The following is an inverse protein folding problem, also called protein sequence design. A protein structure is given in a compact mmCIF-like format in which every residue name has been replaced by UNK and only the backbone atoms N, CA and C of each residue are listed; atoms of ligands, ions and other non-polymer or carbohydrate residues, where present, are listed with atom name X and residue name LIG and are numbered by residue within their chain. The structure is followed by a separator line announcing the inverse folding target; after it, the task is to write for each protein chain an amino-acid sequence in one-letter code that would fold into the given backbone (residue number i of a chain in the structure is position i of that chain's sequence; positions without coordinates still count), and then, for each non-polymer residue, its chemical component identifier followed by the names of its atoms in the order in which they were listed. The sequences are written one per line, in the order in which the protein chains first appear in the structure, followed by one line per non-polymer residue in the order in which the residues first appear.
data_IF_216318372927
#
_entry.id   IF_216318372927
#
_cell.length_a   1.000
_cell.length_b   1.000
_cell.length_c   1.000
_cell.angle_alpha   90.00
_cell.angle_beta   90.00
_cell.angle_gamma   90.00
#
_symmetry.space_group_name_H-M   'P 1'
#
loop_
_entity.id
_entity.type
_entity.pdbx_description
1 polymer ?
#
# COMPACT_ATOMS: atom_id res chain seq x y z
N UNK A 1 21.87 -14.82 -13.20
CA UNK A 1 20.90 -14.33 -13.99
C UNK A 1 20.51 -12.91 -13.81
N UNK A 2 20.24 -11.90 -14.75
CA UNK A 2 19.77 -10.73 -14.64
C UNK A 2 18.74 -10.32 -14.11
N UNK A 3 18.45 -9.23 -13.27
CA UNK A 3 17.72 -8.53 -12.54
C UNK A 3 16.40 -8.58 -13.35
N UNK A 4 15.05 -8.73 -13.27
CA UNK A 4 14.10 -8.68 -14.05
C UNK A 4 13.93 -7.46 -14.24
N UNK A 5 14.12 -6.97 -15.68
CA UNK A 5 12.96 -5.71 -15.77
C UNK A 5 11.88 -5.80 -17.18
N UNK A 6 11.41 -4.58 -17.93
CA UNK A 6 10.92 -4.42 -18.15
C UNK A 6 10.66 -4.98 -19.77
N UNK A 7 11.93 -5.45 -20.13
CA UNK A 7 12.14 -6.38 -21.41
C UNK A 7 11.74 -7.61 -21.15
N UNK A 8 12.22 -8.09 -20.13
CA UNK A 8 11.36 -9.63 -20.06
C UNK A 8 10.83 -10.35 -18.49
N UNK A 9 10.04 -8.71 -18.04
CA UNK A 9 8.71 -9.20 -17.31
C UNK A 9 7.55 -9.89 -17.57
N UNK A 10 7.60 -9.86 -19.01
CA UNK A 10 5.89 -10.84 -19.20
C UNK A 10 6.87 -12.46 -19.35
N UNK A 11 8.03 -12.39 -19.48
CA UNK A 11 8.45 -14.13 -18.93
C UNK A 11 8.56 -14.57 -17.87
N UNK A 12 8.40 -13.54 -16.72
CA UNK A 12 7.75 -14.48 -15.71
C UNK A 12 6.56 -15.24 -15.56
N UNK A 13 7.01 -16.35 -14.86
CA UNK A 13 5.94 -17.32 -14.93
C UNK A 13 5.22 -17.47 -15.96
N UNK A 14 5.41 -17.42 -17.36
CA UNK A 14 5.53 -17.82 -18.84
C UNK A 14 3.91 -16.92 -18.77
N UNK A 15 3.96 -15.81 -18.61
CA UNK A 15 2.68 -14.90 -18.96
C UNK A 15 2.51 -14.65 -20.28
N UNK A 16 1.55 -15.00 -20.91
CA UNK A 16 0.49 -15.06 -21.81
C UNK A 16 -0.16 -13.52 -22.12
N UNK A 17 -1.26 -14.04 -21.14
CA UNK A 17 -2.39 -12.58 -21.14
C UNK A 17 -3.22 -13.32 -19.92
N UNK A 18 -4.24 -12.42 -19.70
CA UNK A 18 -5.17 -12.48 -18.93
C UNK A 18 -6.15 -13.51 -18.69
N UNK A 19 -6.22 -14.58 -18.18
CA UNK A 19 -7.34 -15.59 -17.98
C UNK A 19 -7.96 -15.15 -16.76
N UNK A 20 -9.63 -15.95 -16.88
CA UNK A 20 -10.86 -15.52 -15.90
C UNK A 20 -10.62 -16.89 -15.95
N UNK A 21 -9.49 -18.12 -15.42
CA UNK A 21 -10.13 -19.23 -15.10
C UNK A 21 -10.21 -19.16 -13.60
N UNK A 22 -11.28 -19.79 -12.65
CA UNK A 22 -11.61 -19.62 -11.63
C UNK A 22 -12.45 -18.33 -11.13
N UNK A 23 -12.38 -17.25 -12.30
CA UNK A 23 -12.53 -16.06 -11.86
C UNK A 23 -14.42 -16.03 -12.22
N UNK A 24 -15.16 -15.92 -11.63
CA UNK A 24 -16.74 -15.51 -12.12
C UNK A 24 -16.97 -14.26 -12.60
N UNK A 25 -17.99 -13.98 -13.15
CA UNK A 25 -18.17 -13.38 -14.07
C UNK A 25 -18.40 -11.87 -12.78
N UNK A 26 -19.22 -12.14 -11.75
CA UNK A 26 -19.47 -11.38 -10.74
C UNK A 26 -17.59 -10.63 -10.07
N UNK A 27 -16.96 -11.57 -9.76
CA UNK A 27 -15.54 -11.48 -8.94
C UNK A 27 -15.10 -10.95 -10.32
N UNK A 28 -14.70 -10.41 -11.30
CA UNK A 28 -14.00 -10.20 -12.65
C UNK A 28 -14.85 -8.61 -12.85
N UNK A 29 -15.82 -8.16 -12.84
CA UNK A 29 -16.37 -6.76 -12.50
C UNK A 29 -16.32 -6.26 -11.51
N UNK A 30 -16.34 -6.92 -10.02
CA UNK A 30 -15.69 -6.44 -9.22
C UNK A 30 -14.69 -6.01 -8.72
N UNK A 31 -13.67 -6.72 -9.52
CA UNK A 31 -11.73 -6.50 -9.58
C UNK A 31 -11.85 -5.31 -10.31
N UNK A 32 -12.90 -5.20 -11.48
CA UNK A 32 -12.31 -4.00 -12.49
C UNK A 32 -12.82 -2.88 -11.89
N UNK A 33 -14.13 -3.02 -11.01
CA UNK A 33 -15.17 -2.09 -10.68
C UNK A 33 -14.23 -1.02 -9.56
N UNK A 34 -13.31 -2.19 -8.83
CA UNK A 34 -12.00 -1.39 -7.26
C UNK A 34 -11.03 -1.12 -7.85
N UNK A 35 -10.37 -1.51 -9.07
CA UNK A 35 -9.51 -0.62 -10.00
C UNK A 35 -9.52 0.18 -10.21
N UNK A 36 -10.65 0.49 -10.73
CA UNK A 36 -11.33 1.69 -11.95
C UNK A 36 -11.31 2.55 -10.19
N UNK A 37 -11.99 2.72 -9.65
CA UNK A 37 -12.55 3.68 -9.03
C UNK A 37 -11.16 3.74 -8.10
N UNK A 38 -10.38 3.33 -7.62
CA UNK A 38 -9.07 3.38 -7.00
C UNK A 38 -8.44 4.21 -7.92
N UNK A 39 -8.34 4.16 -9.20
CA UNK A 39 -7.83 4.98 -10.38
C UNK A 39 -8.14 6.66 -10.46
N UNK A 40 -9.70 6.66 -10.43
CA UNK A 40 -10.46 7.90 -10.07
C UNK A 40 -9.89 8.28 -9.11
N UNK A 41 -10.03 7.73 -8.01
CA UNK A 41 -9.75 8.49 -6.88
C UNK A 41 -8.23 8.83 -6.47
N UNK A 42 -7.03 8.67 -7.03
CA UNK A 42 -5.87 8.88 -7.66
C UNK A 42 -5.91 10.28 -8.02
N UNK A 43 -6.66 10.09 -9.40
CA UNK A 43 -6.42 10.85 -10.43
C UNK A 43 -6.85 12.04 -9.69
N UNK A 44 -8.19 11.91 -8.96
CA UNK A 44 -8.91 13.20 -8.40
C UNK A 44 -8.01 13.58 -7.23
N UNK A 45 -7.45 13.11 -6.38
CA UNK A 45 -6.16 13.98 -5.64
C UNK A 45 -5.27 14.05 -6.13
N UNK A 46 -4.44 13.69 -6.82
CA UNK A 46 -3.19 14.17 -8.12
C UNK A 46 -3.78 15.25 -8.48
N UNK A 47 -5.30 15.72 -8.95
CA UNK A 47 -5.30 17.21 -9.14
C UNK A 47 -6.02 18.16 -8.37
N UNK A 48 -6.09 18.03 -7.44
CA UNK A 48 -6.92 19.02 -6.38
C UNK A 48 -5.35 19.06 -5.88
N UNK A 49 -4.30 18.13 -5.52
CA UNK A 49 -3.37 18.40 -4.84
C UNK A 49 -2.36 19.43 -5.07
N UNK A 50 -2.84 20.53 -5.05
CA UNK A 50 -1.93 21.63 -5.13
C UNK A 50 -0.90 22.12 -4.20
N UNK A 51 0.60 22.72 -5.09
CA UNK A 51 1.45 22.45 -3.69
C UNK A 51 1.27 23.30 -2.84
N UNK A 52 0.62 24.61 -2.90
CA UNK A 52 0.04 25.89 -1.65
C UNK A 52 -0.75 25.46 -0.51
N UNK A 53 -1.92 24.55 -0.96
CA UNK A 53 -3.07 24.74 -0.51
C UNK A 53 -3.69 23.83 0.50
N UNK A 54 -4.16 23.35 0.05
CA UNK A 54 -5.02 22.55 1.63
C UNK A 54 -4.76 20.81 2.16
N UNK A 55 -4.22 20.20 1.58
CA UNK A 55 -3.29 18.76 1.47
C UNK A 55 -2.08 18.70 1.51
N UNK A 56 -1.55 19.32 2.84
CA UNK A 56 -0.01 19.74 2.98
C UNK A 56 0.32 17.98 3.50
N UNK A 57 -0.05 16.94 3.48
CA UNK A 57 0.59 15.81 3.73
C UNK A 57 1.43 15.15 2.45
N UNK A 58 3.07 14.73 2.44
CA UNK A 58 3.33 14.19 1.37
C UNK A 58 2.78 13.26 1.12
N UNK A 59 1.79 13.03 -0.54
CA UNK A 59 1.21 11.82 -0.43
C UNK A 59 1.94 11.26 -2.21
N UNK A 60 1.77 9.87 -1.71
CA UNK A 60 2.74 8.80 -2.64
C UNK A 60 1.36 8.19 -3.53
N UNK A 61 1.00 8.63 -4.70
CA UNK A 61 0.37 7.64 -5.26
C UNK A 61 0.22 5.73 -5.60
N UNK A 62 -0.41 5.20 -5.64
CA UNK A 62 -0.44 3.96 -6.04
C UNK A 62 -1.46 3.79 -7.75
N UNK A 63 -1.30 4.54 -8.55
CA UNK A 63 -1.49 4.62 -9.99
C UNK A 63 -0.73 3.91 -10.84
N UNK A 64 -1.31 2.67 -11.77
CA UNK A 64 -0.46 1.80 -11.73
C UNK A 64 -0.29 0.48 -11.29
N UNK A 65 -0.89 0.52 -9.64
CA UNK A 65 -0.67 -0.32 -8.70
C UNK A 65 -1.33 -1.17 -8.20
N UNK A 66 -2.99 -0.88 -8.75
CA UNK A 66 -4.04 -1.06 -8.14
C UNK A 66 -4.61 -2.95 -8.00
N UNK A 67 -3.75 -3.41 -8.71
CA UNK A 67 -4.41 -4.95 -8.78
C UNK A 67 -4.47 -5.51 -7.50
N UNK A 68 -3.13 -5.19 -6.60
CA UNK A 68 -3.14 -5.95 -5.26
C UNK A 68 -4.25 -5.36 -4.69
N UNK A 69 -4.20 -4.04 -4.51
CA UNK A 69 -5.13 -3.81 -3.56
C UNK A 69 -6.88 -4.29 -3.94
N UNK A 70 -7.13 -4.02 -5.21
CA UNK A 70 -8.15 -5.37 -5.91
C UNK A 70 -8.45 -6.30 -5.63
N UNK A 71 -7.21 -7.09 -5.48
CA UNK A 71 -7.23 -8.77 -4.94
C UNK A 71 -7.49 -8.66 -3.67
N UNK A 72 -6.30 -8.02 -2.97
CA UNK A 72 -6.95 -8.14 -1.66
C UNK A 72 -8.34 -7.44 -1.11
N UNK A 73 -9.39 -6.58 -1.55
CA UNK A 73 -10.46 -5.99 -1.17
C UNK A 73 -11.37 -7.43 -1.69
N UNK A 74 -10.98 -8.70 -2.25
CA UNK A 74 -12.24 -9.62 -2.47
C UNK A 74 -11.99 -10.83 -2.00
N UNK A 75 -10.74 -10.68 -1.22
CA UNK A 75 -9.91 -11.97 -0.31
C UNK A 75 -10.20 -12.15 0.81
N UNK A 76 -9.68 -10.68 1.48
CA UNK A 76 -9.75 -10.47 2.55
C UNK A 76 -11.18 -10.40 3.46
N UNK A 77 -11.19 -10.91 4.78
CA UNK A 77 -11.89 -11.05 5.59
C UNK A 77 -12.14 -9.97 6.91
N UNK A 78 -13.45 -9.22 7.31
CA UNK A 78 -12.94 -8.54 8.51
C UNK A 78 -12.40 -8.70 9.16
N UNK A 79 -12.04 -9.89 9.92
CA UNK A 79 -11.37 -10.13 11.36
C UNK A 79 -9.62 -10.47 10.80
N UNK A 80 -9.09 -10.00 9.57
CA UNK A 80 -7.75 -10.22 9.15
C UNK A 80 -7.53 -8.64 9.31
N UNK A 81 -5.96 -8.65 9.54
CA UNK A 81 -5.07 -7.67 9.11
C UNK A 81 -4.38 -7.31 8.03
N UNK A 82 -4.43 -6.31 8.03
CA UNK A 82 -3.64 -5.82 7.01
C UNK A 82 -2.62 -4.16 7.29
N UNK A 83 -1.52 -4.70 6.76
CA UNK A 83 -0.06 -3.68 6.91
C UNK A 83 0.00 -3.31 5.56
N UNK A 84 0.43 -2.00 5.49
CA UNK A 84 0.92 -1.18 4.07
C UNK A 84 2.16 -0.38 4.38
N UNK A 85 3.16 0.17 3.60
CA UNK A 85 3.71 1.05 3.40
C UNK A 85 2.86 2.41 2.76
N UNK A 86 4.05 3.56 2.67
CA UNK A 86 3.64 4.64 2.77
C UNK A 86 2.68 5.28 1.11
N UNK A 87 2.63 4.09 0.24
CA UNK A 87 1.77 4.14 -0.98
C UNK A 87 0.54 3.63 -0.40
N UNK A 88 -0.66 4.03 0.55
CA UNK A 88 -1.05 3.19 1.54
C UNK A 88 -2.42 3.38 0.97
N UNK A 89 -3.21 4.38 0.09
CA UNK A 89 -4.47 4.77 -0.42
C UNK A 89 -5.45 3.40 -0.72
N UNK A 90 -4.47 2.30 -1.62
CA UNK A 90 -5.15 1.17 -2.09
C UNK A 90 -5.71 -0.09 -1.10
N UNK A 91 -4.47 0.16 0.01
CA UNK A 91 -4.62 -1.26 0.76
C UNK A 91 -5.60 -0.48 1.87
N UNK A 92 -6.39 0.67 2.00
CA UNK A 92 -6.82 1.40 2.92
C UNK A 92 -7.80 1.07 2.40
N UNK A 93 -9.10 1.59 1.16
CA UNK A 93 -9.69 0.89 0.60
C UNK A 93 -9.97 -0.58 0.50
N UNK A 94 -8.97 -1.10 0.04
CA UNK A 94 -9.06 -2.55 -0.17
C UNK A 94 -9.69 -3.13 1.41
N UNK A 95 -8.93 -3.06 2.42
CA UNK A 95 -9.91 -2.79 3.83
C UNK A 95 -11.03 -2.37 4.30
N UNK A 96 -11.66 -1.64 3.05
CA UNK A 96 -12.99 -1.29 3.48
C UNK A 96 -13.62 0.08 3.91
N UNK A 97 -11.84 0.67 5.03
CA UNK A 97 -11.78 2.01 5.00
C UNK A 97 -12.39 3.14 4.74
N UNK A 98 -13.88 3.76 5.14
CA UNK A 98 -14.18 5.03 4.45
C UNK A 98 -13.36 5.76 3.40
N UNK A 99 -13.69 6.48 2.58
CA UNK A 99 -13.10 7.37 1.50
C UNK A 99 -13.05 8.18 2.06
N UNK A 100 -14.60 8.74 2.69
CA UNK A 100 -14.50 10.32 3.48
C UNK A 100 -13.69 10.76 4.68
N UNK A 101 -13.13 9.54 5.12
CA UNK A 101 -12.24 9.61 5.79
C UNK A 101 -10.67 9.66 5.77
N UNK A 102 -10.36 9.10 4.75
CA UNK A 102 -9.50 9.20 4.05
C UNK A 102 -9.34 10.73 3.29
N UNK A 103 -10.19 11.23 2.94
CA UNK A 103 -9.62 12.82 2.46
C UNK A 103 -9.93 13.89 3.22
N UNK A 104 -10.02 13.89 4.75
CA UNK A 104 -10.62 14.41 5.59
C UNK A 104 -9.10 14.49 6.57
N UNK A 105 -8.44 13.26 6.24
CA UNK A 105 -7.25 13.01 6.56
C UNK A 105 -5.93 13.70 5.42
N UNK A 106 -6.26 13.74 4.57
CA UNK A 106 -5.07 14.36 3.68
C UNK A 106 -5.30 15.66 3.95
N UNK A 107 -7.11 16.15 4.41
CA UNK A 107 -6.83 17.99 4.66
C UNK A 107 -6.05 18.38 6.04
N UNK A 108 -5.76 17.39 7.07
CA UNK A 108 -5.31 17.21 8.61
C UNK A 108 -6.52 17.24 9.37
N UNK A 109 -7.92 17.14 8.82
CA UNK A 109 -9.05 17.36 9.51
C UNK A 109 -9.20 16.27 10.88
N UNK A 110 -10.24 16.96 11.55
CA UNK A 110 -10.34 15.94 12.69
C UNK A 110 -10.95 14.83 13.01
N UNK A 111 -11.89 14.89 11.75
CA UNK A 111 -12.86 13.52 11.40
C UNK A 111 -11.99 12.67 10.46
N UNK A 112 -10.92 12.87 9.93
CA UNK A 112 -10.00 11.49 9.34
C UNK A 112 -9.93 10.80 10.37
N UNK A 113 -9.38 9.84 9.59
CA UNK A 113 -9.04 8.18 9.77
C UNK A 113 -8.02 8.44 11.17
N UNK A 114 -7.19 9.57 11.19
CA UNK A 114 -6.30 9.40 12.57
C UNK A 114 -6.93 11.02 13.10
N UNK A 115 -8.01 11.63 12.51
CA UNK A 115 -7.88 12.92 13.16
C UNK A 115 -6.81 13.90 12.99
N UNK A 116 -6.97 13.87 11.69
CA UNK A 116 -5.93 14.49 10.50
C UNK A 116 -3.87 14.63 10.82
N UNK A 117 -3.76 13.66 11.83
CA UNK A 117 -2.13 13.94 12.33
C UNK A 117 -1.62 13.02 11.82
N UNK A 118 -2.01 12.01 10.88
CA UNK A 118 -1.44 10.61 9.86
C UNK A 118 -1.12 11.43 8.69
N UNK A 119 -1.54 11.90 8.09
CA UNK A 119 -1.38 12.61 6.54
C UNK A 119 -1.91 11.03 5.42
N UNK A 120 -1.12 10.96 4.63
CA UNK A 120 -1.25 9.98 3.40
C UNK A 120 -0.55 8.57 3.83
N UNK A 121 0.80 8.43 4.29
CA UNK A 121 1.81 7.86 4.59
C UNK A 121 1.49 6.57 5.82
N UNK A 122 1.00 7.34 6.50
CA UNK A 122 1.09 6.41 8.14
C UNK A 122 -0.33 6.80 8.72
N UNK A 123 -1.25 6.42 7.33
CA UNK A 123 -3.15 6.69 7.45
C UNK A 123 -3.23 4.90 8.09
N UNK A 124 -4.08 5.18 9.17
CA UNK A 124 -4.08 3.70 9.80
C UNK A 124 -6.12 3.73 9.89
N UNK A 125 -7.05 2.55 10.17
CA UNK A 125 -7.65 2.58 10.44
C UNK A 125 -8.30 0.97 11.19
N UNK A 126 -8.34 1.47 12.42
CA UNK A 126 -8.09 0.53 13.28
C UNK A 126 -9.42 -0.51 13.34
N UNK A 127 -10.71 0.29 13.01
CA UNK A 127 -11.62 -0.70 12.95
C UNK A 127 -12.10 -1.70 12.01
N UNK A 128 -11.29 -1.36 11.04
CA UNK A 128 -11.42 -2.37 9.82
C UNK A 128 -9.91 -3.47 9.77
N UNK A 129 -9.02 -3.18 10.93
CA UNK A 129 -7.53 -3.53 10.91
C UNK A 129 -6.84 -3.49 10.19
N UNK A 130 -6.79 -1.96 9.30
CA UNK A 130 -5.87 -1.68 8.71
C UNK A 130 -4.47 -0.50 9.12
N UNK A 131 -3.54 -0.84 8.77
CA UNK A 131 -2.38 0.23 9.59
C UNK A 131 -1.23 -0.07 8.61
N UNK A 132 -0.75 1.48 8.29
CA UNK A 132 0.41 1.69 7.37
C UNK A 132 1.40 2.27 7.56
N UNK A 133 2.79 2.49 7.70
CA UNK A 133 3.85 3.14 8.17
C UNK A 133 4.63 3.60 7.52
N UNK A 134 5.64 4.70 7.25
CA UNK A 134 6.22 5.39 5.76
C UNK A 134 7.34 4.82 6.54
N UNK A 135 7.90 4.02 7.44
CA UNK A 135 9.11 3.31 7.56
C UNK A 135 9.47 1.83 6.69
N UNK A 136 10.55 2.07 6.02
CA UNK A 136 11.06 1.09 5.25
C UNK A 136 11.07 -0.41 5.96
N UNK A 137 10.00 -1.29 5.70
CA UNK A 137 10.14 -2.60 5.97
C UNK A 137 9.86 -2.66 7.86
N UNK A 138 9.34 -1.49 8.58
CA UNK A 138 8.36 -1.08 9.66
C UNK A 138 6.91 -1.72 9.77
N UNK A 139 6.48 -1.60 8.78
CA UNK A 139 5.12 -2.56 8.69
C UNK A 139 5.41 -4.33 8.76
N UNK A 140 6.17 -4.42 8.07
CA UNK A 140 6.51 -5.97 8.02
C UNK A 140 6.58 -6.81 9.38
N UNK A 141 7.87 -6.37 10.02
CA UNK A 141 7.84 -6.54 11.40
C UNK A 141 6.91 -6.18 12.33
N UNK A 142 6.27 -5.42 12.52
CA UNK A 142 4.74 -5.12 13.16
C UNK A 142 3.58 -6.06 13.00
N UNK A 143 3.73 -6.48 11.60
CA UNK A 143 2.58 -7.40 10.83
C UNK A 143 3.03 -8.47 11.40
N UNK A 144 4.36 -9.05 11.62
CA UNK A 144 4.64 -10.29 11.90
C UNK A 144 4.40 -10.72 13.60
N UNK A 145 4.53 -9.26 14.32
CA UNK A 145 4.05 -9.22 15.97
C UNK A 145 2.64 -9.79 16.14
N UNK A 146 1.85 -9.00 15.27
CA UNK A 146 0.58 -9.19 14.50
C UNK A 146 0.24 -10.70 14.59
N UNK A 147 0.88 -11.46 13.69
CA UNK A 147 0.88 -12.78 12.99
C UNK A 147 0.85 -13.87 14.35
N UNK A 148 2.63 -13.10 15.21
CA UNK A 148 2.71 -14.05 16.64
C UNK A 148 1.29 -14.03 17.34
N UNK A 149 0.86 -12.80 17.89
CA UNK A 149 0.00 -13.04 18.41
C UNK A 149 -1.74 -13.62 18.44
N UNK A 150 -1.80 -14.27 16.90
CA UNK A 150 -2.73 -14.89 16.71
C UNK A 150 -2.27 -16.27 16.73
N UNK A 151 -1.26 -16.73 16.83
CA UNK A 151 -0.78 -18.13 17.21
C UNK A 151 -0.66 -18.98 18.31
N UNK A 152 0.05 -17.43 19.31
CA UNK A 152 -0.20 -17.41 20.99
C UNK A 152 -1.85 -17.93 21.33
N UNK A 153 -2.85 -17.25 20.76
CA UNK A 153 -4.43 -16.88 21.28
C UNK A 153 -4.99 -18.35 20.59
N UNK A 154 -4.38 -19.27 20.03
CA UNK A 154 -4.51 -20.98 19.41
C UNK A 154 -6.27 -20.67 18.69
N UNK A 155 -6.91 -19.53 18.57
CA UNK A 155 -8.39 -19.27 18.08
C UNK A 155 -8.45 -18.74 16.81
N UNK A 156 -7.57 -18.84 15.87
CA UNK A 156 -7.34 -18.06 14.39
C UNK A 156 -7.44 -18.76 13.41
N UNK A 157 -8.34 -18.49 12.89
CA UNK A 157 -9.16 -18.49 11.13
C UNK A 157 -8.41 -17.12 10.57
N UNK A 158 -7.88 -16.54 11.19
CA UNK A 158 -7.03 -14.91 10.74
C UNK A 158 -6.01 -15.02 10.34
N UNK A 159 -5.85 -14.21 9.38
CA UNK A 159 -4.57 -14.03 8.52
C UNK A 159 -4.21 -12.67 8.67
N UNK A 160 -2.46 -12.31 8.56
CA UNK A 160 -2.11 -11.39 8.69
C UNK A 160 -1.34 -11.15 7.25
N UNK A 161 -2.11 -10.02 6.11
CA UNK A 161 -1.02 -9.31 5.42
C UNK A 161 -0.17 -8.72 5.02
N UNK A 162 0.89 -8.26 4.68
CA UNK A 162 1.40 -6.86 4.55
C UNK A 162 2.51 -6.56 3.26
N UNK A 163 2.06 -5.32 2.89
CA UNK A 163 2.17 -5.02 1.71
C UNK A 163 3.75 -3.75 1.55
N UNK A 164 4.31 -4.37 0.84
CA UNK A 164 5.62 -3.63 0.79
C UNK A 164 6.28 -3.25 -0.60
N UNK A 165 6.91 -1.65 -0.66
CA UNK A 165 7.87 -1.73 -1.93
C UNK A 165 9.23 -2.91 -2.14
N UNK A 166 9.65 -2.99 -2.98
CA UNK A 166 11.13 -3.79 -3.42
C UNK A 166 12.25 -3.07 -2.52
N UNK A 167 11.97 -2.22 -2.30
CA UNK A 167 13.12 -1.50 -1.30
C UNK A 167 13.25 -1.52 0.11
N UNK A 168 12.00 -2.19 0.64
CA UNK A 168 11.96 -2.82 1.69
C UNK A 168 12.60 -3.71 2.35
N UNK A 169 13.08 -4.37 0.94
CA UNK A 169 14.09 -5.51 1.32
C UNK A 169 15.53 -5.18 1.19
N UNK A 170 15.67 -4.01 1.09
CA UNK A 170 17.21 -3.89 1.67
C UNK A 170 17.68 -2.98 2.96
N UNK A 171 16.17 -3.74 3.91
CA UNK A 171 16.76 -3.44 5.45
C UNK A 171 16.45 -4.86 6.01
N UNK A 172 17.70 -5.05 6.63
CA UNK A 172 18.05 -6.12 7.71
C UNK A 172 16.53 -7.03 8.50
N UNK A 173 16.06 -6.25 8.84
CA UNK A 173 14.88 -6.41 9.52
C UNK A 173 13.77 -6.86 8.92
N UNK A 174 13.79 -6.62 7.80
CA UNK A 174 12.61 -7.18 6.75
C UNK A 174 13.54 -8.71 6.67
N UNK A 175 14.40 -9.30 6.61
CA UNK A 175 14.82 -10.73 6.13
C UNK A 175 14.88 -11.51 7.49
N UNK A 176 15.31 -10.82 8.45
CA UNK A 176 14.32 -11.87 9.74
C UNK A 176 13.50 -11.90 10.65
N UNK A 177 12.69 -10.90 9.82
CA UNK A 177 10.80 -11.33 9.73
C UNK A 177 10.42 -12.41 8.99
N UNK A 178 10.82 -12.62 7.84
CA UNK A 178 10.75 -13.82 6.97
C UNK A 178 11.41 -15.30 7.28
N UNK A 179 12.38 -14.94 7.95
CA UNK A 179 13.12 -16.04 9.08
C UNK A 179 12.08 -17.03 9.94
N UNK A 180 11.76 -15.90 10.75
CA UNK A 180 11.01 -16.11 11.91
C UNK A 180 9.87 -16.56 11.68
N UNK A 181 8.78 -15.88 10.53
CA UNK A 181 7.61 -16.17 10.31
C UNK A 181 7.80 -17.35 9.56
N UNK A 182 8.71 -17.85 9.32
CA UNK A 182 9.13 -18.96 8.38
C UNK A 182 9.21 -20.30 9.43
N UNK A 183 10.38 -20.07 10.30
CA UNK A 183 10.67 -21.21 11.45
C UNK A 183 9.33 -21.39 12.28
N UNK A 184 8.33 -20.45 12.53
CA UNK A 184 7.15 -20.77 13.15
C UNK A 184 6.21 -20.93 12.57
N UNK A 185 5.85 -20.95 11.19
CA UNK A 185 4.90 -21.27 10.37
C UNK A 185 3.64 -20.23 10.53
N UNK A 186 4.15 -18.98 10.67
CA UNK A 186 2.91 -18.05 11.21
C UNK A 186 2.24 -17.72 10.12
N UNK A 187 0.29 -17.35 10.30
CA UNK A 187 -0.49 -16.90 9.11
C UNK A 187 -0.29 -15.52 8.55
N UNK A 188 0.73 -15.09 7.86
CA UNK A 188 1.43 -13.99 7.49
C UNK A 188 1.51 -14.06 5.73
N UNK A 189 1.15 -13.48 5.32
CA UNK A 189 1.35 -13.16 3.63
C UNK A 189 2.36 -11.78 3.38
N UNK A 190 3.92 -12.00 2.89
CA UNK A 190 4.36 -10.54 2.24
C UNK A 190 3.80 -10.66 1.01
N UNK A 191 3.64 -9.46 1.04
CA UNK A 191 3.14 -9.12 -0.91
C UNK A 191 4.00 -8.11 -1.03
N UNK A 192 4.95 -8.09 -2.30
CA UNK A 192 5.94 -6.76 -2.67
C UNK A 192 5.42 -6.84 -4.19
N UNK A 193 4.86 -4.97 -4.00
CA UNK A 193 4.75 -4.55 -5.15
C UNK A 193 6.43 -3.42 -5.80
N UNK A 194 6.83 -4.54 -6.44
CA UNK A 194 7.99 -4.45 -7.08
C UNK A 194 7.66 -3.68 -8.28
N UNK A 195 7.90 -2.18 -8.39
CA UNK A 195 7.97 -1.06 -9.38
C UNK A 195 9.35 -1.23 -9.74
N UNK A 196 10.92 -1.34 -9.46
CA UNK A 196 11.94 -1.08 -9.94
C UNK A 196 12.88 -0.41 -9.25
N UNK A 197 12.10 0.57 -8.19
CA UNK A 197 12.63 2.06 -8.04
C UNK A 197 12.50 2.36 -6.24
N UNK A 198 13.57 2.28 -5.74
CA UNK A 198 13.36 3.31 -4.78
C UNK A 198 13.61 4.56 -5.19
N UNK A 199 12.67 5.72 -4.27
CA UNK A 199 12.61 6.95 -5.26
C UNK A 199 13.62 7.20 -6.79
N UNK A 200 14.74 7.47 -7.31
CA UNK A 200 15.38 7.58 -8.34
C UNK A 200 15.86 6.28 -8.47
N UNK A 201 16.19 5.35 -7.53
CA UNK A 201 17.32 4.57 -7.89
C UNK A 201 16.79 3.28 -8.08
N UNK A 202 17.09 3.03 -9.01
CA UNK A 202 16.51 1.16 -9.85
C UNK A 202 17.20 0.37 -9.15
N UNK A 203 16.42 -1.02 -9.12
CA UNK A 203 17.07 -2.01 -8.09
C UNK A 203 18.16 -2.83 -8.54
N UNK A 204 18.85 -2.65 -9.55
CA UNK A 204 19.88 -3.05 -10.35
C UNK A 204 20.98 -2.10 -9.57
N UNK A 205 20.86 -1.14 -9.32
CA UNK A 205 21.88 -0.45 -8.55
C UNK A 205 21.80 -0.63 -6.85
N UNK A 206 21.06 -1.59 -6.13
CA UNK A 206 20.95 -1.34 -4.66
C UNK A 206 21.40 -2.89 -4.43
N UNK A 207 20.25 -3.75 -5.45
CA UNK A 207 20.31 -5.18 -5.05
C UNK A 207 21.12 -5.74 -5.61
N UNK A 208 21.88 -6.58 -5.65
CA UNK A 208 22.89 -8.13 -6.43
C UNK A 208 22.27 -9.25 -6.44
N UNK A 209 22.58 -10.22 -6.93
CA UNK A 209 21.73 -11.39 -7.17
C UNK A 209 20.22 -11.65 -7.83
N UNK A 210 19.87 -12.86 -7.23
CA UNK A 210 18.46 -13.38 -7.97
C UNK A 210 17.48 -12.76 -7.30
N UNK A 211 16.32 -12.19 -7.99
CA UNK A 211 15.15 -11.05 -7.38
C UNK A 211 15.15 -11.52 -6.16
N UNK A 212 13.79 -11.17 -5.22
CA UNK A 212 13.86 -11.00 -4.06
C UNK A 212 12.96 -12.31 -3.65
N UNK A 213 12.04 -12.99 -4.44
CA UNK A 213 10.94 -14.19 -4.48
C UNK A 213 12.34 -15.76 -4.11
N UNK A 214 13.41 -15.46 -4.75
CA UNK A 214 14.25 -16.49 -5.11
C UNK A 214 15.17 -16.16 -3.17
N UNK A 215 15.57 -14.76 -3.27
CA UNK A 215 16.11 -14.68 -2.02
C UNK A 215 15.29 -15.20 -0.60
N UNK A 216 13.72 -15.20 -0.62
CA UNK A 216 13.13 -15.58 0.08
C UNK A 216 12.59 -16.62 0.42
N UNK A 217 13.17 -17.71 -0.31
CA UNK A 217 13.08 -19.77 -1.01
C UNK A 217 14.52 -19.99 -0.05
N UNK A 218 15.06 -18.74 0.32
CA UNK A 218 16.46 -19.53 1.31
C UNK A 218 16.54 -18.91 2.36
N UNK A 219 15.17 -18.66 2.84
CA UNK A 219 14.66 -18.33 4.16
C UNK A 219 13.18 -19.66 4.94
N UNK A 220 13.44 -20.33 3.90
CA UNK A 220 12.65 -21.77 3.87
C UNK A 220 10.79 -20.88 3.81
N UNK A 221 10.79 -19.58 3.41
CA UNK A 221 9.62 -19.27 2.62
C UNK A 221 9.07 -20.01 1.55
N UNK A 222 7.76 -20.59 1.05
CA UNK A 222 7.24 -20.77 -0.17
C UNK A 222 7.27 -19.21 -0.80
N UNK A 223 7.87 -18.74 -1.71
CA UNK A 223 7.37 -17.80 -2.86
C UNK A 223 7.08 -17.52 -4.30
N UNK A 224 6.91 -16.50 -5.04
CA UNK A 224 6.52 -16.17 -6.26
C UNK A 224 6.55 -15.45 -7.33
N UNK A 225 7.46 -15.25 -7.88
CA UNK A 225 7.45 -13.90 -9.17
C UNK A 225 5.74 -13.89 -10.02
N UNK A 226 5.38 -12.83 -10.43
CA UNK A 226 4.78 -12.98 -11.22
C UNK A 226 4.26 -11.21 -11.62
N UNK A 227 3.69 -11.42 -13.42
CA UNK A 227 3.30 -10.08 -13.58
C UNK A 227 2.42 -9.46 -12.50
N UNK A 228 2.32 -8.60 -11.98
CA UNK A 228 1.56 -7.77 -11.46
C UNK A 228 0.36 -7.21 -11.92
N UNK A 229 0.20 -6.85 -12.55
CA UNK A 229 -0.55 -6.02 -13.79
C UNK A 229 -1.91 -7.14 -14.31
N UNK A 230 -1.68 -8.43 -13.71
CA UNK A 230 -2.76 -9.02 -14.72
C UNK A 230 -3.47 -9.31 -13.19
N UNK A 231 -4.46 -8.15 -12.92
CA UNK A 231 -5.42 -8.95 -11.53
C UNK A 231 -6.22 -10.15 -11.25
N UNK A 232 -6.02 -10.95 -12.59
CA UNK A 232 -6.99 -12.32 -12.24
C UNK A 232 -5.60 -13.28 -11.68
N UNK A 233 -4.22 -13.04 -12.19
CA UNK A 233 -2.97 -13.89 -11.77
C UNK A 233 -2.70 -13.39 -10.31
N UNK A 234 -2.82 -12.17 -9.62
CA UNK A 234 -2.36 -11.79 -8.29
C UNK A 234 -4.08 -12.43 -7.91
N UNK A 235 -5.29 -12.20 -7.98
CA UNK A 235 -5.93 -12.87 -7.33
C UNK A 235 -5.94 -14.29 -7.04
N UNK A 236 -5.63 -14.93 -8.00
CA UNK A 236 -5.38 -16.33 -8.02
C UNK A 236 -4.37 -16.92 -6.57
N UNK A 237 -3.16 -16.20 -6.95
CA UNK A 237 -1.53 -16.31 -5.95
C UNK A 237 -2.29 -15.78 -4.82
N UNK A 238 -2.80 -14.42 -4.60
CA UNK A 238 -3.22 -14.27 -3.04
C UNK A 238 -4.13 -14.78 -2.29
N UNK A 239 -5.12 -15.38 -3.22
CA UNK A 239 -6.23 -16.34 -2.99
C UNK A 239 -5.93 -17.27 -2.37
N UNK A 240 -4.34 -18.30 -3.02
CA UNK A 240 -4.56 -19.29 -2.74
C UNK A 240 -3.39 -19.43 -1.16
N UNK A 241 -2.73 -18.36 -1.35
CA UNK A 241 -1.45 -18.08 -0.50
C UNK A 241 -2.73 -18.06 1.00
N UNK A 242 -3.33 -17.11 1.04
CA UNK A 242 -4.32 -16.69 1.88
C UNK A 242 -4.99 -18.17 2.95
N UNK A 243 -5.46 -18.56 1.68
CA UNK A 243 -6.39 -20.01 1.85
C UNK A 243 -5.05 -21.19 2.76
N UNK A 244 -4.00 -20.96 2.32
CA UNK A 244 -3.11 -21.28 2.87
C UNK A 244 -2.44 -21.16 4.46
N UNK A 245 -2.05 -20.02 4.45
CA UNK A 245 -2.16 -19.54 5.47
C UNK A 245 -3.11 -19.64 7.00
N UNK A 246 -4.39 -19.72 6.31
CA UNK A 246 -5.47 -20.23 6.88
C UNK A 246 -5.47 -21.15 7.98
N UNK A 247 -5.08 -21.89 6.72
CA UNK A 247 -4.85 -23.57 6.88
C UNK A 247 -3.44 -23.96 7.76
N UNK A 248 -2.78 -22.91 8.43
CA UNK A 248 -2.03 -23.26 9.13
C UNK A 248 -0.33 -23.80 8.01
N UNK A 249 -0.62 -23.82 7.11
CA UNK A 249 0.41 -24.11 6.35
C UNK A 249 1.55 -23.33 5.78
N UNK A 250 2.03 -22.43 6.63
CA UNK A 250 2.98 -21.53 6.96
C UNK A 250 2.79 -19.98 5.62
N UNK A 251 3.51 -18.90 6.02
CA UNK A 251 4.14 -17.89 4.87
C UNK A 251 4.23 -18.17 3.84
N UNK A 252 3.99 -17.22 3.15
CA UNK A 252 4.19 -17.10 1.65
C UNK A 252 4.55 -15.91 1.39
N UNK A 253 5.34 -15.45 0.32
CA UNK A 253 6.00 -14.24 -0.22
C UNK A 253 5.70 -14.11 -1.93
N UNK A 254 4.89 -13.06 -2.11
CA UNK A 254 4.34 -12.42 -3.23
C UNK A 254 5.01 -11.22 -3.73
N UNK A 255 6.32 -12.08 -4.60
CA UNK A 255 6.62 -10.47 -5.96
C UNK A 255 5.95 -10.18 -6.93
N UNK A 256 5.21 -8.95 -6.97
CA UNK A 256 4.44 -8.78 -8.22
C UNK A 256 4.98 -7.82 -9.05
N UNK A 257 5.35 -7.80 -10.24
CA UNK A 257 6.21 -6.69 -11.26
C UNK A 257 5.03 -5.92 -11.39
N UNK A 258 5.22 -4.77 -11.09
CA UNK A 258 4.23 -3.38 -11.41
C UNK A 258 5.11 -1.95 -11.64
N UNK A 259 4.37 -0.87 -11.92
CA UNK A 259 4.72 -0.17 -11.51
C UNK A 259 3.87 1.47 -11.69
N UNK A 260 4.53 2.26 -10.81
CA UNK A 260 3.53 3.57 -10.89
C UNK A 260 3.80 4.56 -11.77
N UNK A 261 2.41 5.30 -11.82
CA UNK A 261 2.32 6.17 -13.05
C UNK A 261 3.13 7.85 -12.66
N UNK A 262 2.78 8.19 -11.92
CA UNK A 262 3.19 9.22 -10.85
C UNK A 262 4.57 9.01 -10.48
N UNK A 263 5.24 10.43 -10.14
CA UNK A 263 6.36 10.43 -9.27
C UNK A 263 6.54 9.51 -8.16
N UNK A 264 7.88 9.44 -7.13
CA UNK A 264 7.75 9.20 -6.18
C UNK A 264 7.14 9.63 -5.08
N UNK A 265 6.71 11.50 -4.90
CA UNK A 265 5.72 11.81 -4.36
C UNK A 265 5.34 12.85 -5.14
N UNK A 266 3.99 13.27 -4.60
CA UNK A 266 3.50 14.25 -4.74
C UNK A 266 2.78 13.90 -6.58
N UNK A 267 1.98 15.12 -7.30
CA UNK A 267 1.18 14.94 -8.61
C UNK A 267 1.78 14.76 -9.97
N UNK A 268 3.06 15.24 -9.37
CA UNK A 268 4.34 15.43 -10.76
C UNK A 268 4.75 14.36 -11.44
N UNK A 269 4.69 14.10 -12.74
CA UNK A 269 5.44 12.83 -13.21
C UNK A 269 6.86 13.30 -12.71
N UNK A 270 7.95 12.35 -12.92
CA UNK A 270 9.17 12.60 -12.30
C UNK A 270 10.30 12.01 -13.91
N UNK A 271 9.59 12.42 -15.43
CA UNK A 271 10.21 12.22 -16.11
C UNK A 271 11.36 13.21 -16.46
N UNK A 272 11.12 14.12 -15.90
CA UNK A 272 12.47 15.12 -16.29
C UNK A 272 13.72 15.07 -15.57
N UNK A 273 13.41 13.91 -14.45
CA UNK A 273 14.67 13.68 -13.69
C UNK A 273 15.17 12.60 -14.33
N UNK A 274 14.57 12.21 -15.81
CA UNK A 274 15.17 10.97 -16.66
C UNK A 274 15.69 9.77 -16.29
N UNK A 275 15.57 9.48 -14.93
CA UNK A 275 16.15 7.63 -14.59
C UNK A 275 15.08 6.70 -15.23
N UNK A 276 13.78 6.98 -15.47
CA UNK A 276 12.70 6.52 -16.79
C UNK A 276 12.97 6.28 -17.67
N UNK A 277 13.13 5.61 -18.62
CA UNK A 277 13.39 5.51 -20.17
C UNK A 277 11.57 6.06 -20.29
N UNK A 278 11.36 6.93 -21.41
CA UNK A 278 10.04 6.83 -22.35
C UNK A 278 9.47 5.65 -22.66
N UNK A 279 10.47 4.32 -23.17
CA UNK A 279 10.21 3.44 -23.49
C UNK A 279 9.48 2.44 -22.75
N UNK A 280 10.26 2.24 -21.43
CA UNK A 280 9.77 1.62 -19.71
C UNK A 280 8.63 1.96 -19.85
N UNK A 281 8.01 3.56 -19.46
CA UNK A 281 6.86 4.15 -19.35
C UNK A 281 6.11 4.04 -20.02
N UNK A 282 6.19 3.97 -21.59
CA UNK A 282 4.97 3.20 -22.41
C UNK A 282 5.12 2.01 -22.86
N UNK A 283 5.51 0.88 -22.30
CA UNK A 283 5.57 -0.46 -22.08
C UNK A 283 4.42 -0.47 -20.84
N UNK A 284 4.64 -0.16 -19.47
CA UNK A 284 3.85 -0.27 -18.33
C UNK A 284 2.16 0.54 -18.63
N UNK A 285 2.25 1.28 -19.42
CA UNK A 285 0.83 2.52 -19.77
C UNK A 285 0.02 1.33 -20.56
N UNK A 286 0.93 0.74 -22.01
CA UNK A 286 0.06 -0.29 -22.92
C UNK A 286 -0.39 -1.14 -21.99
N UNK A 287 0.42 -1.96 -20.61
CA UNK A 287 0.06 -3.04 -19.66
C UNK A 287 -0.45 -2.20 -18.55
N UNK A 288 -1.48 -1.63 -18.47
CA UNK A 288 -2.16 -1.06 -17.69
C UNK A 288 -3.27 -1.94 -16.61
N UNK A 289 -3.30 -2.71 -15.80
CA UNK A 289 -4.26 -3.34 -15.08
C UNK A 289 -5.79 -3.14 -15.52
N UNK A 290 -5.92 -1.85 -15.56
CA UNK A 290 -7.65 -1.31 -15.66
C UNK A 290 -7.95 -2.13 -17.20
N UNK A 291 -7.25 -1.41 -18.43
CA UNK A 291 -7.45 -1.76 -19.28
C UNK A 291 -6.94 -3.41 -20.19
N UNK A 292 -5.94 -3.88 -19.55
CA UNK A 292 -5.86 -5.58 -19.39
C UNK A 292 -7.34 -6.13 -19.07
N UNK A 293 -7.98 -5.79 -18.21
CA UNK A 293 -8.98 -6.54 -17.83
C UNK A 293 -10.14 -6.01 -18.32
N UNK A 294 -10.28 -4.84 -18.57
CA UNK A 294 -11.76 -4.15 -19.62
C UNK A 294 -11.81 -4.39 -20.54
N UNK A 295 -10.69 -4.78 -21.76
CA UNK A 295 -10.58 -5.83 -22.52
C UNK A 295 -11.05 -6.94 -22.45
N UNK A 296 -10.78 -7.52 -21.55
CA UNK A 296 -11.35 -9.25 -21.56
C UNK A 296 -12.80 -8.73 -21.32
N UNK A 297 -13.47 -7.88 -20.26
CA UNK A 297 -14.36 -7.96 -20.04
C UNK A 297 -15.24 -7.63 -21.26
N UNK A 298 -15.29 -6.82 -22.46
CA UNK A 298 -15.50 -6.39 -23.52
C UNK A 298 -15.77 -7.56 -23.76
N UNK A 299 -14.87 -8.00 -24.04
CA UNK A 299 -14.66 -9.53 -25.29
C UNK A 299 -15.46 -10.32 -24.99
N UNK A 300 -16.06 -10.72 -23.74
CA UNK A 300 -17.15 -12.00 -23.00
C UNK A 300 -17.99 -11.14 -22.81
N UNK A 301 -18.37 -9.71 -23.59
CA UNK A 301 -20.11 -9.53 -22.96
C UNK A 301 -20.16 -8.82 -21.45
N UNK A 302 -19.30 -8.30 -20.74
CA UNK A 302 -19.51 -9.10 -19.40
C UNK A 302 -19.89 -7.30 -18.86
N UNK A 303 -19.28 -6.59 -19.57
CA UNK A 303 -19.48 -5.42 -19.68
C UNK A 303 -19.55 -4.16 -21.25
N UNK A 304 -20.24 -3.62 -20.92
CA UNK A 304 -20.34 -2.68 -21.93
C UNK A 304 -20.15 -1.05 -21.77
N UNK A 305 -19.70 -0.24 -22.79
CA UNK A 305 -19.62 1.14 -22.36
C UNK A 305 -20.71 2.13 -21.39
N UNK A 306 -21.74 1.50 -21.52
CA UNK A 306 -22.64 2.34 -20.57
C UNK A 306 -22.57 1.43 -19.12
N UNK A 307 -22.05 0.60 -19.00
CA UNK A 307 -21.84 -0.28 -17.37
C UNK A 307 -20.38 0.70 -17.08
N UNK A 308 -19.92 0.65 -17.93
CA UNK A 308 -18.18 1.33 -17.71
C UNK A 308 -18.51 2.82 -17.16
N UNK A 309 -19.31 3.49 -18.10
CA UNK A 309 -19.76 4.78 -17.67
C UNK A 309 -20.55 4.72 -16.50
N UNK A 310 -21.33 4.26 -15.89
CA UNK A 310 -22.15 3.99 -15.05
C UNK A 310 -21.73 3.76 -13.78
N UNK A 311 -20.56 2.87 -13.93
CA UNK A 311 -19.29 2.99 -12.79
C UNK A 311 -18.52 4.11 -12.40
N UNK A 312 -18.22 4.76 -13.43
CA UNK A 312 -17.53 6.21 -13.38
C UNK A 312 -18.00 7.12 -12.65
N UNK A 313 -19.62 7.23 -12.83
CA UNK A 313 -20.33 8.26 -12.73
C UNK A 313 -20.49 7.67 -11.11
N UNK A 314 -21.03 6.68 -10.57
CA UNK A 314 -20.61 5.86 -9.21
C UNK A 314 -19.60 6.30 -8.29
N UNK A 315 -18.65 6.47 -8.91
CA UNK A 315 -17.40 6.44 -8.60
C UNK A 315 -16.58 7.81 -8.02
N UNK A 316 -17.33 8.69 -9.02
CA UNK A 316 -16.99 10.44 -9.14
C UNK A 316 -17.63 10.82 -7.98
N UNK A 317 -18.97 10.61 -7.99
CA UNK A 317 -19.85 10.94 -7.08
C UNK A 317 -19.31 10.67 -5.46
N UNK A 318 -18.83 9.49 -5.14
CA UNK A 318 -18.59 9.16 -3.80
C UNK A 318 -17.19 10.10 -3.43
N UNK A 319 -16.67 10.31 -4.91
CA UNK A 319 -15.25 11.22 -4.51
C UNK A 319 -15.60 12.58 -3.93
N UNK A 320 -16.23 12.75 -4.98
CA UNK A 320 -17.33 14.53 -4.60
C UNK A 320 -17.40 14.48 -3.68
N UNK A 321 -18.20 13.67 -3.03
CA UNK A 321 -18.78 13.69 -1.47
C UNK A 321 -17.69 12.90 -0.31
N UNK A 322 -16.62 12.60 -0.74
CA UNK A 322 -15.49 12.56 -0.03
C UNK A 322 -14.66 13.61 -0.01
N UNK A 323 -14.47 14.93 -0.80
CA UNK A 323 -14.06 15.77 -0.79
C UNK A 323 -14.40 16.97 0.11
N UNK A 324 -16.10 17.23 -0.47
CA UNK A 324 -16.99 18.06 0.37
C UNK A 324 -16.86 17.58 1.79
N UNK A 325 -16.94 16.51 2.35
CA UNK A 325 -16.73 16.04 3.69
C UNK A 325 -15.19 16.34 3.80
N UNK A 326 -14.32 16.57 3.22
CA UNK A 326 -12.92 16.92 3.93
C UNK A 326 -12.80 18.19 4.19
N UNK A 327 -13.30 18.78 3.30
CA UNK A 327 -13.22 20.23 2.86
C UNK A 327 -14.36 20.83 4.22
N UNK A 328 -15.17 20.63 4.27
CA UNK A 328 -16.31 20.54 5.73
C UNK A 328 -15.71 20.37 6.93
N UNK A 329 -15.22 20.00 7.08
CA UNK A 329 -14.65 19.19 8.26
C UNK A 329 -13.44 20.35 9.24
N UNK A 330 -13.65 20.06 10.56
CA UNK A 330 -12.89 21.00 11.54
C UNK A 330 -11.56 20.70 11.45
N UNK A 331 -10.62 21.36 12.07
CA UNK A 331 -9.26 21.13 12.30
C UNK A 331 -9.37 20.39 13.76
N UNK A 332 -8.01 19.85 13.99
CA UNK A 332 -7.89 19.37 15.58
C UNK A 332 -8.04 20.46 16.32
N UNK A 333 -7.88 20.45 17.72
CA UNK A 333 -7.82 21.02 18.93
C UNK A 333 -6.16 20.88 18.95
N UNK A 334 -5.40 21.72 19.16
CA UNK A 334 -3.80 21.98 19.61
C UNK A 334 -4.02 21.56 21.34
N UNK A 335 -5.12 21.21 22.01
CA UNK A 335 -4.78 20.65 23.46
C UNK A 335 -5.20 19.34 22.61
N UNK A 336 -6.11 18.56 21.75
CA UNK A 336 -5.91 16.89 21.41
C UNK A 336 -4.61 16.01 21.11
N UNK A 337 -3.86 17.32 20.99
CA UNK A 337 -2.17 16.71 20.94
C UNK A 337 -1.35 16.20 22.08
N UNK A 338 -2.01 16.46 23.22
CA UNK A 338 -1.24 16.03 24.37
C UNK A 338 -1.69 15.07 24.49
N UNK A 339 -0.64 13.85 25.23
CA UNK A 339 -0.48 12.61 25.57
C UNK A 339 -0.43 11.42 24.43
N UNK A 340 -0.66 12.02 22.77
CA UNK A 340 -1.16 11.01 21.76
C UNK A 340 -0.28 9.60 21.47
N UNK A 341 0.89 10.00 22.17
CA UNK A 341 2.29 8.60 22.17
C UNK A 341 1.54 7.52 23.17
N UNK A 342 1.03 7.61 24.57
CA UNK A 342 0.51 7.00 25.49
C UNK A 342 -0.59 6.59 25.66
N UNK A 343 -0.73 5.35 25.46
CA UNK A 343 -2.44 4.87 26.22
C UNK A 343 -3.10 5.52 27.43
N UNK A 344 -1.81 5.51 28.08
CA UNK A 344 -1.87 5.68 29.60
C UNK A 344 -0.81 6.79 30.68
N UNK A 345 -1.41 7.48 31.45
CA UNK A 345 -0.18 8.28 31.71
C UNK A 345 0.62 7.34 32.77
N UNK A 346 2.23 7.36 32.44
CA UNK A 346 3.06 6.53 33.22
C UNK A 346 3.57 7.26 33.89
N UNK A 347 4.61 6.64 35.16
CA UNK A 347 5.12 8.01 36.30
C UNK A 347 6.64 8.36 34.85
N UNK A 348 7.10 7.74 34.23
CA UNK A 348 8.04 8.28 33.47
C UNK A 348 7.48 9.52 31.89
N UNK A 349 6.11 9.41 31.85
CA UNK A 349 5.81 10.66 31.19
C UNK A 349 4.91 11.37 31.69
N UNK A 350 5.10 11.64 33.03
CA UNK A 350 4.69 12.86 33.91
C UNK A 350 5.48 13.16 34.26
N UNK A 351 7.22 13.04 34.62
CA UNK A 351 7.99 12.97 34.34
C UNK A 351 8.84 13.95 33.40
N UNK A 352 8.72 13.16 32.15
CA UNK A 352 9.26 13.92 31.34
C UNK A 352 8.51 15.13 30.80
N UNK A 353 7.24 15.48 31.26
CA UNK A 353 6.27 16.58 31.24
C UNK A 353 6.95 17.34 32.02
N UNK A 354 6.93 17.07 33.16
CA UNK A 354 7.30 17.98 34.20
C UNK A 354 8.85 18.65 34.22
N UNK A 355 9.82 17.78 33.43
CA UNK A 355 10.87 18.38 33.26
C UNK A 355 10.78 19.38 31.63
N UNK A 356 10.04 18.82 30.74
CA UNK A 356 9.46 19.92 29.70
C UNK A 356 9.13 21.54 30.06
N UNK A 357 8.14 21.56 31.32
CA UNK A 357 7.20 22.58 31.63
C UNK A 357 8.41 23.73 32.70
N UNK A 358 9.69 22.89 33.44
CA UNK A 358 10.93 23.59 33.97
C UNK A 358 12.00 23.55 33.37
N UNK A 359 11.78 23.49 31.59
CA UNK A 359 12.85 24.19 30.90
C UNK A 359 12.25 25.56 30.44
N UNK A 360 13.07 26.29 30.81
CA UNK A 360 12.90 27.99 30.69
C UNK A 360 13.83 27.95 29.28
N UNK A 361 12.98 27.93 28.40
CA UNK A 361 13.95 28.52 27.00
C UNK A 361 13.29 30.07 26.83
N UNK A 362 15.05 30.37 27.49
CA UNK A 362 15.54 31.66 27.16
C UNK A 362 15.46 32.00 25.51
N UNK A 363 14.47 32.93 25.27
CA UNK A 363 14.37 33.10 23.51
C UNK A 363 15.63 33.70 23.22
N UNK A 364 16.65 34.49 24.14
CA UNK A 364 17.89 34.81 23.46
C UNK A 364 18.92 33.96 23.45
N UNK A 365 19.02 32.85 23.63
CA UNK A 365 19.87 31.71 22.99
C UNK A 365 19.89 31.76 21.22
N UNK A 366 20.62 32.25 20.73
CA UNK A 366 20.65 32.20 19.32
C UNK A 366 20.68 30.73 19.09
N UNK A 367 20.02 29.99 18.09
CA UNK A 367 19.91 28.74 18.01
C UNK A 367 21.07 28.56 16.81
N UNK A 368 22.11 28.02 16.74
CA UNK A 368 22.90 28.02 15.68
C UNK A 368 22.21 26.86 14.94
N UNK A 369 22.28 26.84 14.22
CA UNK A 369 21.51 25.83 12.93
C UNK A 369 22.87 25.37 12.43
N UNK A 370 22.88 23.69 12.76
CA UNK A 370 23.97 23.07 11.94
C UNK A 370 24.01 23.46 10.26
N UNK A 371 25.73 23.88 10.16
CA UNK A 371 25.96 24.07 8.40
C UNK A 371 25.20 22.66 8.24
N UNK A 372 24.64 22.46 7.33
CA UNK A 372 23.77 21.54 6.41
C UNK A 372 25.32 21.11 5.74
N UNK A 373 25.10 19.30 5.52
CA UNK A 373 26.04 19.03 5.25
C UNK A 373 26.10 18.72 3.40
#
# INVERSE_FOLDING_TARGET
MKLINHENILKIGKYKKISLANINKKLAIKLYTFMLKLRLCEEAIEKEYHPADEMRCPVHFCSGEEAVPASLNSILKSGDYLFSHHRSHGYYLAKKAPMTKLFAELYGKKTGANSGLAGSQDISYAKNNFFSGAILAGAASIALGTAISFEMKRKNNKVVVTGFGEAATDQGIFWESLNYASLKKLPIIFVCENNNYSTFSPQSKRQSGKGISERANAFGLKSKSIFGNDVCLVYRELAKAVSNARKKKGPFLLETFTYRYSGHVGPLTDEFVGYRSKKEIAFWKKNCPIALLEEVLIRKKYLNKNNINHIKLEANKEIDDAFNYGKKSNFPNLGSLENLNLSKKTPLADKILKEFKEINFNADQKVILPKGY
#
